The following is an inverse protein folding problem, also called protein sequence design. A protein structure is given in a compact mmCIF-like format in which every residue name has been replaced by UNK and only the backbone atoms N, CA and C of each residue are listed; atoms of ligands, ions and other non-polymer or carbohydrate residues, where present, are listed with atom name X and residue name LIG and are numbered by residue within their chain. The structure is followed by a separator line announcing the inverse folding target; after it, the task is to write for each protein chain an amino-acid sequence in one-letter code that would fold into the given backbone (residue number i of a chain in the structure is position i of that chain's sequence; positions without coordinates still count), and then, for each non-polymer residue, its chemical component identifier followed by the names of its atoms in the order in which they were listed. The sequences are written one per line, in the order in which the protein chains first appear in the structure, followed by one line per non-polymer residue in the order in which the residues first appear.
data_IF_624733109387
#
_entry.id   IF_624733109387
#
_cell.length_a   1.000
_cell.length_b   1.000
_cell.length_c   1.000
_cell.angle_alpha   90.00
_cell.angle_beta   90.00
_cell.angle_gamma   90.00
#
_symmetry.space_group_name_H-M   'P 1'
#
loop_
_entity.id
_entity.type
_entity.pdbx_description
1 polymer ?
#
# COMPACT_ATOMS: atom_id res chain seq x y z
N UNK A 1 34.20 50.18 20.24
CA UNK A 1 34.67 48.42 20.15
C UNK A 1 33.45 47.38 20.73
N UNK A 2 32.69 47.05 19.93
CA UNK A 2 31.17 45.95 20.32
C UNK A 2 31.71 45.06 19.61
N UNK A 3 32.06 43.78 20.36
CA UNK A 3 32.28 42.23 19.87
C UNK A 3 30.43 41.76 19.15
N UNK A 4 30.80 41.36 17.93
CA UNK A 4 29.77 40.64 17.74
C UNK A 4 28.99 39.94 18.23
N UNK A 5 27.65 39.37 19.04
CA UNK A 5 27.22 38.05 19.56
C UNK A 5 27.36 36.79 18.52
N UNK A 6 28.07 36.12 18.93
CA UNK A 6 28.08 34.92 18.21
C UNK A 6 27.19 34.02 18.93
N UNK A 7 25.40 33.77 18.80
CA UNK A 7 24.94 32.79 18.96
C UNK A 7 24.91 31.92 17.55
N UNK A 8 25.98 31.16 17.85
CA UNK A 8 26.08 30.43 16.53
C UNK A 8 24.68 29.28 17.24
N UNK A 9 24.14 28.66 16.31
CA UNK A 9 23.07 27.81 16.90
C UNK A 9 23.95 26.18 17.11
N UNK A 10 23.38 25.88 18.32
CA UNK A 10 23.70 24.16 18.65
C UNK A 10 22.69 23.40 18.23
N UNK A 11 23.27 22.91 16.96
CA UNK A 11 22.26 22.10 16.32
C UNK A 11 23.35 21.68 14.94
N UNK A 12 25.08 21.35 15.01
CA UNK A 12 25.33 20.73 14.07
C UNK A 12 25.53 19.50 14.33
N UNK A 13 24.32 19.00 13.40
CA UNK A 13 24.46 17.25 13.24
C UNK A 13 25.62 16.23 12.98
N UNK A 14 26.24 16.20 14.21
CA UNK A 14 27.14 15.05 14.11
C UNK A 14 27.15 14.03 13.27
N UNK A 15 27.63 13.34 12.83
CA UNK A 15 27.37 11.89 12.22
C UNK A 15 28.96 11.44 12.81
N UNK A 16 27.70 10.00 13.49
CA UNK A 16 28.75 9.44 14.08
C UNK A 16 28.27 7.59 14.00
N UNK A 17 29.44 6.94 14.10
CA UNK A 17 29.25 5.07 13.81
C UNK A 17 28.59 4.58 15.03
N UNK A 18 27.41 3.79 14.74
CA UNK A 18 27.29 3.02 15.72
C UNK A 18 27.20 1.77 15.26
N UNK A 19 26.79 0.46 15.99
CA UNK A 19 26.98 -1.04 15.80
C UNK A 19 25.81 -1.23 15.54
N UNK A 20 25.12 -1.86 14.51
CA UNK A 20 24.00 -2.08 13.46
C UNK A 20 23.60 -3.12 14.71
N UNK A 21 24.03 -4.27 15.59
CA UNK A 21 23.35 -4.30 16.56
C UNK A 21 22.13 -3.69 17.80
N UNK A 22 22.85 -2.50 17.58
CA UNK A 22 22.35 -1.75 18.59
C UNK A 22 20.75 -0.88 17.75
N UNK A 23 20.82 -1.11 16.55
CA UNK A 23 19.68 -0.09 15.84
C UNK A 23 18.31 -1.38 15.35
N UNK A 24 17.50 -0.37 16.31
CA UNK A 24 16.07 -1.28 16.30
C UNK A 24 15.10 -0.79 14.99
N UNK A 25 14.54 -1.38 14.43
CA UNK A 25 13.26 -0.95 13.77
C UNK A 25 12.61 -0.09 14.59
N UNK A 26 11.70 0.86 13.80
CA UNK A 26 10.54 1.59 14.51
C UNK A 26 9.69 0.95 14.32
N UNK A 27 8.87 1.05 15.59
CA UNK A 27 7.79 -0.16 16.40
C UNK A 27 6.61 -0.17 15.30
N UNK A 28 6.44 1.08 15.13
CA UNK A 28 5.24 1.24 14.26
C UNK A 28 5.27 1.30 12.63
N UNK A 29 6.32 0.69 12.56
CA UNK A 29 7.07 1.74 10.66
C UNK A 29 5.37 0.64 9.82
N UNK A 30 5.33 1.37 8.72
CA UNK A 30 4.13 1.09 7.87
C UNK A 30 4.82 0.25 6.62
N UNK A 31 6.53 1.03 6.40
CA UNK A 31 6.72 0.55 5.18
C UNK A 31 7.93 -1.04 5.19
N UNK A 32 7.88 -1.50 3.75
CA UNK A 32 8.62 -2.80 4.16
C UNK A 32 9.57 -2.41 3.51
N UNK A 33 10.63 -3.46 4.09
CA UNK A 33 12.01 -3.29 3.54
C UNK A 33 11.67 -5.01 2.53
N UNK A 34 11.89 -4.73 1.26
CA UNK A 34 12.06 -5.53 0.01
C UNK A 34 13.02 -6.26 -0.57
N UNK A 35 13.08 -7.21 -0.56
CA UNK A 35 14.60 -8.01 -1.96
C UNK A 35 14.00 -7.53 -3.05
N UNK A 36 14.37 -6.36 -3.30
CA UNK A 36 13.40 -6.00 -4.39
C UNK A 36 15.41 -5.64 -5.45
N UNK A 37 14.69 -5.45 -6.96
CA UNK A 37 16.14 -4.79 -7.87
C UNK A 37 16.36 -3.74 -7.15
N UNK A 38 15.89 -2.96 -6.55
CA UNK A 38 16.13 -1.56 -6.31
C UNK A 38 17.16 -1.52 -4.74
N UNK A 39 16.87 -2.74 -4.29
CA UNK A 39 18.01 -3.40 -3.15
C UNK A 39 18.77 -3.66 -3.74
N UNK A 40 19.10 -4.38 -4.50
CA UNK A 40 20.12 -4.64 -5.19
C UNK A 40 21.44 -3.68 -5.26
N UNK A 41 20.63 -3.21 -6.25
CA UNK A 41 21.66 -1.74 -6.72
C UNK A 41 21.91 -0.74 -5.30
N UNK A 42 20.96 -0.84 -4.77
CA UNK A 42 21.76 0.37 -2.81
C UNK A 42 23.08 -0.64 -2.48
N UNK A 43 22.54 -1.96 -2.47
CA UNK A 43 23.73 -3.01 -2.05
C UNK A 43 25.01 -2.79 -3.00
N UNK A 44 24.97 -2.75 -4.42
CA UNK A 44 26.10 -2.68 -5.07
C UNK A 44 26.62 -1.11 -5.02
N UNK A 45 25.95 -0.25 -4.41
CA UNK A 45 26.31 1.47 -4.57
C UNK A 45 27.01 1.33 -2.77
N UNK A 46 26.39 0.76 -1.99
CA UNK A 46 26.79 0.83 -0.86
C UNK A 46 28.09 -0.15 -0.17
N UNK A 47 28.59 -0.76 -1.42
CA UNK A 47 29.80 -1.24 -1.46
C UNK A 47 30.95 -0.99 -2.17
N UNK A 48 30.56 -0.37 -3.29
CA UNK A 48 31.16 0.39 -3.70
C UNK A 48 31.96 1.73 -3.40
N UNK A 49 30.41 2.69 -2.48
CA UNK A 49 30.77 3.82 -1.82
C UNK A 49 30.59 4.18 -0.43
N UNK A 50 30.35 2.69 0.58
CA UNK A 50 30.03 3.06 1.50
C UNK A 50 28.15 3.62 1.52
N UNK A 51 28.03 3.74 3.17
CA UNK A 51 26.60 4.75 3.11
C UNK A 51 26.88 6.37 2.99
N UNK A 52 26.67 6.88 1.72
CA UNK A 52 26.94 8.23 1.86
C UNK A 52 25.95 9.29 2.65
N UNK A 53 24.61 8.49 2.76
CA UNK A 53 23.74 9.28 3.50
C UNK A 53 23.40 8.34 4.85
N UNK A 54 23.47 9.51 5.82
CA UNK A 54 23.54 8.64 7.12
C UNK A 54 22.51 8.31 7.67
N UNK A 55 22.17 7.23 8.19
CA UNK A 55 20.68 6.83 8.87
C UNK A 55 20.36 8.40 9.90
N UNK A 56 19.19 8.52 10.19
CA UNK A 56 18.69 8.92 11.33
C UNK A 56 17.97 8.13 12.12
N UNK A 57 18.16 8.41 13.63
CA UNK A 57 18.26 7.36 14.76
C UNK A 57 17.75 8.52 16.00
N UNK A 58 17.03 7.99 16.98
CA UNK A 58 16.25 8.33 18.32
C UNK A 58 16.84 7.60 19.26
N UNK A 59 17.86 7.78 20.30
CA UNK A 59 17.74 7.08 21.73
C UNK A 59 16.64 6.53 22.13
N UNK A 60 16.59 5.51 22.55
CA UNK A 60 15.84 4.79 23.19
C UNK A 60 16.20 4.38 24.34
N UNK A 61 15.63 3.87 25.76
CA UNK A 61 15.85 3.04 26.92
C UNK A 61 17.02 2.19 26.27
N UNK A 62 17.95 1.63 27.50
CA UNK A 62 18.99 0.50 26.86
C UNK A 62 20.22 1.05 26.51
N UNK A 63 20.39 1.74 25.68
CA UNK A 63 21.38 1.99 24.87
C UNK A 63 21.08 1.45 23.43
N UNK A 64 20.07 1.58 23.15
CA UNK A 64 19.39 1.32 21.83
C UNK A 64 19.42 2.32 21.19
N UNK A 65 19.25 2.06 19.58
CA UNK A 65 18.56 3.24 18.70
C UNK A 65 17.38 2.79 18.38
N UNK A 66 16.30 3.78 17.91
CA UNK A 66 15.26 3.35 17.05
C UNK A 66 15.54 4.46 15.77
N UNK A 67 15.35 3.70 14.82
CA UNK A 67 15.75 3.79 13.26
C UNK A 67 14.34 4.71 12.50
N UNK A 68 14.46 6.13 12.44
CA UNK A 68 13.72 7.03 12.05
C UNK A 68 13.57 6.95 10.15
N UNK A 69 15.33 6.86 9.83
CA UNK A 69 14.87 6.83 8.45
C UNK A 69 16.29 6.23 7.83
N UNK A 70 16.00 5.35 6.90
CA UNK A 70 17.57 4.21 7.16
C UNK A 70 17.40 3.39 6.60
N UNK A 71 15.97 2.47 6.80
CA UNK A 71 15.70 0.64 7.03
C UNK A 71 16.37 0.13 5.85
N UNK A 72 16.40 0.80 4.71
CA UNK A 72 16.93 0.01 3.34
C UNK A 72 18.52 0.12 3.63
N UNK A 73 18.77 1.27 3.90
CA UNK A 73 20.05 1.44 3.80
C UNK A 73 20.99 0.30 5.07
N UNK A 74 19.93 0.61 6.70
CA UNK A 74 20.61 -0.84 7.57
C UNK A 74 20.13 -2.09 7.24
N UNK A 75 19.51 -2.73 6.59
CA UNK A 75 19.34 -3.83 5.60
C UNK A 75 20.47 -4.39 5.07
N UNK A 76 21.14 -3.56 3.87
CA UNK A 76 21.93 -3.51 3.01
C UNK A 76 22.98 -3.59 3.21
N UNK A 77 23.60 -3.00 4.39
CA UNK A 77 24.55 -2.44 5.01
C UNK A 77 24.96 -4.34 5.97
N UNK A 78 23.46 -4.50 6.78
CA UNK A 78 23.72 -5.80 7.06
C UNK A 78 23.60 -7.60 6.40
N UNK A 79 23.39 -7.52 5.36
CA UNK A 79 23.93 -7.93 4.26
C UNK A 79 25.38 -8.35 3.41
N UNK A 80 25.86 -6.93 3.54
CA UNK A 80 26.95 -7.06 3.33
C UNK A 80 27.88 -6.77 4.66
N UNK A 81 27.73 -7.51 5.51
CA UNK A 81 28.35 -7.81 6.63
C UNK A 81 29.12 -6.05 7.30
N UNK A 82 28.35 -5.42 7.21
CA UNK A 82 28.92 -4.19 8.02
C UNK A 82 29.10 -4.26 9.78
N UNK A 83 29.53 -4.06 10.36
CA UNK A 83 29.26 -4.28 12.06
C UNK A 83 28.86 -2.65 12.33
N UNK A 84 29.54 -1.15 11.59
CA UNK A 84 28.91 -0.20 12.22
C UNK A 84 28.25 0.73 10.97
N UNK A 85 27.70 1.54 11.38
CA UNK A 85 26.68 2.55 10.29
C UNK A 85 26.76 3.72 10.36
N UNK A 86 27.62 4.77 9.62
CA UNK A 86 27.32 6.33 10.00
C UNK A 86 25.39 6.58 10.25
N UNK A 87 25.52 7.22 11.23
CA UNK A 87 24.33 7.71 11.61
C UNK A 87 24.09 9.05 12.45
N UNK A 88 23.11 9.89 12.21
CA UNK A 88 22.59 11.07 13.17
C UNK A 88 21.30 10.98 14.16
N UNK A 89 22.26 10.91 14.88
CA UNK A 89 21.18 11.04 16.44
C UNK A 89 20.30 12.12 16.52
N UNK A 90 18.90 12.49 16.48
CA UNK A 90 18.15 13.42 16.82
C UNK A 90 17.03 12.58 18.09
N UNK A 91 16.94 13.64 19.04
CA UNK A 91 16.56 13.91 20.36
C UNK A 91 14.84 13.87 19.82
N UNK A 92 14.27 13.17 19.54
CA UNK A 92 12.96 13.29 18.77
C UNK A 92 11.81 13.08 19.96
N UNK A 93 10.48 13.47 20.44
CA UNK A 93 9.40 12.95 21.00
C UNK A 93 8.68 11.97 20.01
N UNK A 94 8.01 10.92 20.62
CA UNK A 94 7.47 9.73 19.85
C UNK A 94 6.65 10.17 19.04
N UNK A 95 5.50 10.76 18.70
CA UNK A 95 5.20 11.92 17.64
C UNK A 95 5.61 12.55 16.78
N UNK A 96 6.83 13.18 16.71
CA UNK A 96 7.50 13.69 16.20
C UNK A 96 8.81 13.08 15.07
N UNK A 97 8.73 11.70 15.73
CA UNK A 97 9.40 10.73 15.22
C UNK A 97 8.92 10.15 14.29
N UNK A 98 7.22 9.62 14.51
CA UNK A 98 6.20 8.98 13.42
C UNK A 98 6.32 10.32 12.72
N UNK A 99 6.45 11.76 13.14
CA UNK A 99 5.78 12.54 11.59
C UNK A 99 7.11 12.64 10.76
N UNK A 100 8.41 12.79 11.23
CA UNK A 100 9.67 12.65 10.69
C UNK A 100 10.09 11.29 9.77
N UNK A 101 9.27 10.17 10.27
CA UNK A 101 9.57 8.94 9.56
C UNK A 101 8.73 9.07 8.91
N UNK A 102 7.17 9.46 8.56
CA UNK A 102 6.39 9.22 7.29
C UNK A 102 6.81 9.84 6.64
N UNK A 103 6.71 11.32 6.77
CA UNK A 103 7.53 12.43 5.98
C UNK A 103 8.54 12.05 5.19
N UNK A 104 9.29 11.54 5.26
CA UNK A 104 10.86 10.99 4.90
C UNK A 104 10.48 9.77 3.67
N UNK A 105 9.07 8.86 3.66
CA UNK A 105 8.78 7.92 3.03
C UNK A 105 7.94 8.24 1.94
N UNK A 106 7.13 9.27 1.92
CA UNK A 106 5.46 9.51 1.26
C UNK A 106 6.22 10.57 0.48
N UNK A 107 7.42 10.66 -0.13
CA UNK A 107 8.40 11.38 -0.90
C UNK A 107 9.02 10.39 -2.08
N UNK A 108 8.62 8.94 -1.35
CA UNK A 108 9.03 8.22 -2.41
C UNK A 108 8.59 7.97 -4.01
N UNK A 109 9.24 7.94 -4.67
CA UNK A 109 8.47 7.56 -6.45
C UNK A 109 7.73 6.55 -6.58
N UNK A 110 7.98 5.50 -5.72
CA UNK A 110 7.01 4.05 -5.88
C UNK A 110 6.87 3.56 -4.27
N UNK A 111 5.45 3.93 -3.78
CA UNK A 111 4.74 3.56 -2.62
C UNK A 111 3.71 2.62 -3.10
N UNK A 112 3.55 1.53 -2.30
CA UNK A 112 2.25 1.05 -2.45
C UNK A 112 1.01 1.64 -1.87
N UNK A 113 -0.22 1.24 -2.21
CA UNK A 113 -1.51 1.51 -1.40
C UNK A 113 -1.53 1.24 -0.02
N UNK A 114 -0.77 0.43 0.06
CA UNK A 114 -1.06 -0.12 1.85
C UNK A 114 -0.48 0.73 2.35
N UNK A 115 1.11 0.67 1.87
CA UNK A 115 1.93 1.67 3.07
C UNK A 115 1.40 3.15 2.60
N UNK A 116 1.21 3.66 1.94
CA UNK A 116 0.30 5.24 2.02
C UNK A 116 -1.00 5.28 3.04
N UNK A 117 -1.61 4.26 2.51
CA UNK A 117 -3.13 4.30 3.42
C UNK A 117 -2.33 4.29 5.18
N UNK A 118 -1.38 3.33 5.17
CA UNK A 118 -0.90 3.21 6.68
C UNK A 118 -0.25 4.56 7.38
N UNK A 119 0.79 5.11 6.99
CA UNK A 119 1.55 6.02 6.42
C UNK A 119 0.08 7.22 6.78
N UNK A 120 -0.74 7.81 6.19
CA UNK A 120 -1.70 8.82 6.34
C UNK A 120 -2.81 8.26 7.43
N UNK A 121 -2.34 7.74 7.98
CA UNK A 121 -3.57 6.91 9.11
C UNK A 121 -2.51 7.47 10.29
N UNK A 122 -1.75 6.98 10.84
CA UNK A 122 -0.27 7.07 11.41
C UNK A 122 -0.58 8.69 11.76
N UNK A 123 0.16 9.51 10.55
CA UNK A 123 0.48 10.55 10.49
C UNK A 123 -0.97 11.46 10.79
N UNK A 124 -2.31 10.72 10.67
CA UNK A 124 -3.41 12.01 10.92
C UNK A 124 -3.72 11.55 12.48
N UNK A 125 -3.27 9.95 12.94
CA UNK A 125 -3.82 9.95 14.31
C UNK A 125 -2.57 10.49 15.67
N UNK A 126 -1.24 10.57 15.30
CA UNK A 126 -0.59 11.45 15.44
C UNK A 126 -1.23 12.94 15.40
N UNK A 127 -1.59 13.70 14.89
CA UNK A 127 -1.90 15.43 14.25
C UNK A 127 -2.94 15.06 15.17
N UNK A 128 -4.12 14.22 15.48
CA UNK A 128 -5.29 14.51 16.14
C UNK A 128 -4.75 14.66 17.57
N UNK A 129 -3.84 13.42 18.35
CA UNK A 129 -3.20 13.64 19.56
C UNK A 129 -2.92 14.65 19.88
N UNK A 130 -1.67 15.58 18.86
CA UNK A 130 -1.50 16.73 18.84
C UNK A 130 -2.05 17.84 18.99
N UNK A 131 -3.04 18.09 18.81
CA UNK A 131 -4.47 18.76 18.55
C UNK A 131 -4.97 18.88 19.91
N UNK A 132 -5.70 17.90 20.62
CA UNK A 132 -6.25 17.40 22.17
C UNK A 132 -5.59 17.68 22.80
N UNK A 133 -4.20 17.99 22.94
CA UNK A 133 -3.12 17.87 23.85
C UNK A 133 -3.15 19.89 23.76
N UNK A 134 -3.27 20.58 23.14
CA UNK A 134 -3.65 21.93 23.19
C UNK A 134 -4.83 22.50 23.74
N UNK A 135 -5.27 22.25 23.69
CA UNK A 135 -6.85 23.05 24.68
C UNK A 135 -6.59 24.14 25.49
N UNK A 136 -5.43 24.10 25.80
CA UNK A 136 -5.92 24.95 27.45
C UNK A 136 -5.20 26.66 26.96
N UNK A 137 -4.53 26.66 25.85
CA UNK A 137 -4.43 28.30 25.59
C UNK A 137 -5.02 28.69 24.12
N UNK A 138 -6.19 29.13 24.42
CA UNK A 138 -7.37 29.60 22.71
C UNK A 138 -6.73 30.55 22.35
N UNK A 139 -5.80 31.21 21.22
CA UNK A 139 -5.95 32.67 20.40
C UNK A 139 -7.20 32.15 19.48
N UNK A 140 -8.02 33.20 19.41
CA UNK A 140 -9.59 32.92 18.77
C UNK A 140 -9.56 33.49 17.29
N UNK A 141 -7.97 33.46 16.49
CA UNK A 141 -8.25 34.17 15.64
C UNK A 141 -8.02 33.67 14.42
N UNK A 142 -7.63 32.17 14.51
CA UNK A 142 -7.25 31.13 12.84
C UNK A 142 -8.25 30.14 13.23
N UNK A 143 -8.79 29.59 12.14
CA UNK A 143 -9.75 28.83 12.03
C UNK A 143 -8.57 27.40 11.96
N UNK A 144 -8.73 26.62 13.27
CA UNK A 144 -7.67 25.43 13.40
C UNK A 144 -7.84 24.17 12.41
N UNK A 145 -7.29 24.33 11.47
CA UNK A 145 -7.29 23.52 10.41
C UNK A 145 -7.30 21.56 10.78
N UNK A 146 -8.05 20.98 10.34
CA UNK A 146 -8.43 19.51 10.45
C UNK A 146 -7.17 18.67 10.34
N UNK A 147 -6.70 17.60 10.91
CA UNK A 147 -5.42 16.93 10.54
C UNK A 147 -5.74 16.15 8.81
N UNK A 148 -6.26 15.80 8.48
CA UNK A 148 -6.52 15.26 6.99
C UNK A 148 -6.12 16.88 6.40
N UNK A 149 -6.28 18.10 6.18
CA UNK A 149 -6.19 19.24 5.24
C UNK A 149 -4.94 19.43 5.70
N UNK A 150 -4.04 19.27 7.27
CA UNK A 150 -2.58 19.39 6.70
C UNK A 150 -2.00 18.39 5.98
N UNK A 151 -2.30 17.21 5.85
CA UNK A 151 -1.92 15.86 5.47
C UNK A 151 -2.38 16.18 3.75
N UNK A 152 -3.05 16.42 3.29
CA UNK A 152 -3.50 17.16 2.09
C UNK A 152 -2.39 18.07 1.57
N UNK A 153 -2.27 19.46 2.37
CA UNK A 153 -1.27 20.17 1.94
C UNK A 153 0.23 20.21 1.83
N UNK A 154 0.11 18.52 2.58
CA UNK A 154 1.86 18.14 2.77
C UNK A 154 2.13 17.26 1.88
N UNK A 155 1.40 16.94 1.00
CA UNK A 155 1.32 15.72 0.20
C UNK A 155 0.78 15.76 -1.16
N UNK A 156 0.15 16.91 -1.02
CA UNK A 156 -0.50 17.21 -2.64
C UNK A 156 -2.01 16.57 -2.93
N UNK A 157 -2.38 15.37 -2.21
CA UNK A 157 -3.59 14.80 -2.53
C UNK A 157 -4.68 15.66 -1.75
N UNK A 158 -5.82 15.46 -2.42
CA UNK A 158 -6.93 16.25 -2.00
C UNK A 158 -7.59 15.76 -0.72
N UNK A 159 -7.82 16.11 0.42
CA UNK A 159 -8.53 15.58 1.91
C UNK A 159 -9.46 14.95 1.20
N UNK A 160 -10.21 14.74 0.66
CA UNK A 160 -11.00 13.19 0.14
C UNK A 160 -10.29 12.06 -0.06
N UNK A 161 -9.23 12.09 -0.82
CA UNK A 161 -7.98 11.05 -1.36
C UNK A 161 -7.61 11.01 -0.28
N UNK A 162 -7.27 11.54 0.60
CA UNK A 162 -6.10 11.47 1.96
C UNK A 162 -7.25 9.86 2.88
N UNK A 163 -8.50 10.64 2.67
CA UNK A 163 -9.69 9.66 3.70
C UNK A 163 -10.11 8.37 3.14
N UNK A 164 -10.06 8.52 1.98
CA UNK A 164 -9.89 6.99 1.25
C UNK A 164 -9.13 6.22 1.05
N UNK A 165 -7.35 7.17 1.45
CA UNK A 165 -6.84 5.64 1.45
C UNK A 165 -6.83 5.55 3.05
N UNK A 166 -6.99 6.13 4.24
CA UNK A 166 -7.02 6.04 5.12
C UNK A 166 -7.95 4.92 6.13
N UNK A 167 -9.18 4.92 4.48
CA UNK A 167 -10.29 3.91 4.99
C UNK A 167 -9.54 2.69 4.37
N UNK A 168 -8.65 2.26 3.50
CA UNK A 168 -8.00 0.99 3.08
C UNK A 168 -7.73 0.36 4.48
N UNK A 169 -7.30 0.63 5.13
CA UNK A 169 -6.61 0.31 6.80
C UNK A 169 -7.50 -0.40 7.00
N UNK A 170 -8.43 -0.52 7.07
CA UNK A 170 -9.64 -1.55 7.26
C UNK A 170 -10.06 -2.62 6.39
N UNK A 171 -8.98 -2.76 5.06
CA UNK A 171 -9.31 -3.86 4.84
C UNK A 171 -8.42 -5.35 4.95
N UNK A 172 -8.82 -6.49 5.12
CA UNK A 172 -8.22 -7.94 5.52
C UNK A 172 -6.35 -7.79 4.89
N UNK A 173 -5.94 -8.78 5.26
CA UNK A 173 -4.63 -8.66 4.75
C UNK A 173 -4.31 -9.19 2.96
N UNK A 174 -5.88 -10.04 3.10
CA UNK A 174 -5.38 -10.75 2.05
C UNK A 174 -6.35 -10.01 0.71
N UNK A 175 -7.16 -8.62 1.19
CA UNK A 175 -7.63 -8.02 -0.12
C UNK A 175 -6.39 -6.68 -0.14
N UNK A 176 -5.82 -6.01 1.22
CA UNK A 176 -5.01 -5.20 0.71
C UNK A 176 -3.97 -5.99 -0.12
N UNK A 177 -3.67 -7.07 -0.22
CA UNK A 177 -2.38 -7.71 -1.16
C UNK A 177 -2.87 -7.98 -2.41
N UNK A 178 -4.13 -8.09 -2.72
CA UNK A 178 -4.82 -7.79 -3.83
C UNK A 178 -4.59 -6.30 -4.73
N UNK A 179 -4.94 -5.67 -4.04
CA UNK A 179 -4.91 -4.32 -4.26
C UNK A 179 -3.58 -3.89 -4.10
N UNK A 180 -2.66 -4.08 -3.71
CA UNK A 180 -1.01 -3.55 -3.95
C UNK A 180 0.00 -4.26 -5.33
N UNK A 181 -0.72 -5.69 -5.34
CA UNK A 181 -0.90 -6.22 -6.75
C UNK A 181 -1.44 -5.93 -7.68
N UNK A 182 -2.37 -4.90 -7.76
CA UNK A 182 -3.29 -4.36 -8.93
C UNK A 182 -4.09 -4.64 -9.31
N UNK A 183 -4.55 -6.31 -8.34
CA UNK A 183 -5.49 -7.08 -9.01
C UNK A 183 -7.05 -6.36 -8.63
N UNK A 184 -6.64 -6.19 -7.64
CA UNK A 184 -8.33 -5.08 -7.18
C UNK A 184 -8.03 -3.39 -7.56
N UNK A 185 -8.81 -2.83 -8.21
CA UNK A 185 -8.19 -1.27 -8.20
C UNK A 185 -8.72 -0.52 -7.40
N UNK A 186 -8.49 0.68 -7.01
CA UNK A 186 -8.49 1.17 -5.86
C UNK A 186 -9.77 2.06 -5.59
N UNK A 187 -10.71 2.32 -6.83
CA UNK A 187 -12.02 2.67 -6.11
C UNK A 187 -12.84 1.19 -5.89
N UNK A 188 -13.19 0.36 -6.06
CA UNK A 188 -13.69 -0.77 -5.47
C UNK A 188 -13.12 -1.04 -4.28
N UNK A 189 -11.93 -1.35 -3.75
CA UNK A 189 -10.81 -1.94 -2.77
C UNK A 189 -11.42 -0.44 -1.78
N UNK A 190 -11.69 1.13 -1.89
CA UNK A 190 -12.36 1.86 -1.30
C UNK A 190 -13.66 1.62 -0.56
N UNK A 191 -14.62 0.82 -1.22
CA UNK A 191 -16.01 0.79 -1.08
C UNK A 191 -15.93 -0.85 -0.08
N UNK A 192 -15.39 -1.56 -0.69
CA UNK A 192 -14.78 -3.21 0.35
C UNK A 192 -14.67 -2.90 1.55
N UNK A 193 -13.91 -1.69 1.93
CA UNK A 193 -13.36 -1.54 2.79
C UNK A 193 -14.11 -0.57 3.74
N UNK A 194 -14.75 -0.56 3.68
CA UNK A 194 -16.52 -0.40 4.40
C UNK A 194 -17.15 -1.43 4.65
N UNK A 195 -17.12 -2.98 4.69
CA UNK A 195 -17.13 -4.26 4.88
C UNK A 195 -16.76 -4.37 5.78
N UNK A 196 -17.47 -5.11 6.79
CA UNK A 196 -16.85 -6.27 8.23
C UNK A 196 -15.83 -7.37 7.90
N UNK A 197 -14.82 -7.55 8.29
CA UNK A 197 -14.13 -8.60 7.95
C UNK A 197 -14.88 -9.52 7.72
N UNK A 198 -15.64 -10.35 8.69
CA UNK A 198 -16.71 -11.15 7.67
C UNK A 198 -16.61 -11.26 6.47
N UNK A 199 -17.61 -10.04 5.97
CA UNK A 199 -18.07 -10.19 4.88
C UNK A 199 -17.21 -9.47 4.06
N UNK A 200 -15.70 -9.05 3.98
CA UNK A 200 -14.63 -8.74 3.22
C UNK A 200 -13.90 -10.59 3.34
N UNK A 201 -14.26 -11.73 4.04
CA UNK A 201 -14.01 -12.69 3.77
C UNK A 201 -14.81 -13.82 2.72
N UNK A 202 -16.00 -13.65 3.05
CA UNK A 202 -17.09 -14.20 2.17
C UNK A 202 -16.96 -13.25 0.62
N UNK A 203 -16.63 -12.22 0.48
CA UNK A 203 -16.45 -11.03 -0.63
C UNK A 203 -15.49 -12.16 -1.28
N UNK A 204 -14.24 -12.91 -0.68
CA UNK A 204 -13.20 -12.86 -1.06
C UNK A 204 -13.36 -15.60 -2.17
N UNK A 205 -14.31 -15.56 -1.02
CA UNK A 205 -14.95 -16.64 -1.19
C UNK A 205 -16.00 -16.36 -2.99
N UNK A 206 -16.88 -15.68 -2.67
CA UNK A 206 -17.51 -15.17 -3.98
C UNK A 206 -16.56 -15.00 -5.53
N UNK A 207 -15.71 -14.55 -5.04
CA UNK A 207 -14.25 -13.92 -6.06
C UNK A 207 -13.68 -14.92 -6.48
N UNK A 208 -13.32 -15.98 -5.54
CA UNK A 208 -12.95 -17.26 -6.19
C UNK A 208 -13.99 -18.30 -6.80
N UNK A 209 -15.11 -18.20 -6.51
CA UNK A 209 -16.06 -19.18 -7.22
C UNK A 209 -16.37 -18.42 -8.55
N UNK A 210 -16.64 -17.02 -8.44
CA UNK A 210 -17.00 -16.32 -9.33
C UNK A 210 -16.36 -16.42 -10.82
N UNK A 211 -14.52 -16.43 -10.21
CA UNK A 211 -13.52 -16.29 -11.08
C UNK A 211 -13.35 -14.83 -11.35
N UNK A 212 -13.98 -13.73 -10.65
CA UNK A 212 -13.69 -12.47 -11.16
C UNK A 212 -13.59 -11.98 -10.08
N UNK A 213 -13.20 -10.04 -10.24
CA UNK A 213 -12.66 -9.06 -9.48
C UNK A 213 -13.85 -8.20 -9.40
N UNK A 214 -14.48 -7.52 -8.41
CA UNK A 214 -15.68 -6.98 -8.24
C UNK A 214 -15.00 -5.42 -8.80
N UNK A 215 -16.06 -5.06 -10.10
CA UNK A 215 -15.89 -3.69 -10.06
C UNK A 215 -16.70 -2.53 -9.35
N UNK A 216 -16.28 -1.56 -9.84
CA UNK A 216 -17.12 -0.34 -8.63
C UNK A 216 -18.17 -0.58 -8.64
N UNK A 217 -19.25 -0.68 -9.65
CA UNK A 217 -20.60 -0.59 -9.57
C UNK A 217 -21.13 -2.21 -8.50
N UNK A 218 -20.23 -2.94 -8.89
CA UNK A 218 -20.96 -4.63 -8.07
C UNK A 218 -20.10 -4.37 -6.54
N UNK A 219 -18.98 -3.60 -6.22
CA UNK A 219 -18.46 -3.19 -4.70
C UNK A 219 -19.32 -2.11 -4.24
N UNK A 220 -20.20 -1.05 -4.84
CA UNK A 220 -20.74 -0.38 -4.14
C UNK A 220 -22.34 -1.07 -4.20
N UNK A 221 -22.85 -1.77 -4.80
CA UNK A 221 -24.12 -2.34 -4.80
C UNK A 221 -23.67 -3.98 -3.60
N UNK A 222 -23.13 -4.23 -3.54
CA UNK A 222 -22.57 -5.00 -2.22
C UNK A 222 -22.47 -4.25 -0.90
N UNK A 223 -21.60 -3.07 -0.91
CA UNK A 223 -21.68 -2.50 0.10
C UNK A 223 -23.26 -1.72 0.41
N UNK A 224 -24.08 -1.38 -0.22
CA UNK A 224 -25.58 -1.00 -0.05
C UNK A 224 -26.13 -2.20 0.72
N UNK A 225 -25.83 -3.31 0.53
CA UNK A 225 -26.44 -4.33 0.83
C UNK A 225 -26.31 -4.83 1.80
N UNK A 226 -24.85 -4.64 2.54
CA UNK A 226 -23.86 -4.82 3.80
C UNK A 226 -24.90 -3.74 4.89
N UNK A 227 -24.78 -2.59 4.14
CA UNK A 227 -25.57 -1.21 4.80
C UNK A 227 -27.11 -1.87 5.13
N UNK A 228 -27.86 -2.38 4.82
CA UNK A 228 -29.00 -2.99 4.30
C UNK A 228 -29.06 -4.55 5.37
N UNK A 229 -28.31 -4.99 5.98
CA UNK A 229 -28.09 -6.03 6.62
C UNK A 229 -28.92 -7.07 6.01
N UNK A 230 -28.52 -6.74 4.22
CA UNK A 230 -29.31 -8.24 3.26
C UNK A 230 -28.53 -8.72 2.53
N UNK A 231 -26.64 -8.20 3.44
CA UNK A 231 -25.75 -9.24 2.40
C UNK A 231 -25.75 -10.81 2.47
N UNK A 232 -25.57 -11.44 1.79
CA UNK A 232 -25.66 -12.88 2.38
C UNK A 232 -24.49 -13.37 1.12
N UNK A 233 -23.70 -14.74 1.40
CA UNK A 233 -22.86 -15.00 0.62
C UNK A 233 -23.68 -15.40 -0.91
N UNK A 234 -24.62 -16.03 -1.27
CA UNK A 234 -25.27 -16.24 -2.19
C UNK A 234 -25.85 -15.12 -3.22
N UNK A 235 -26.05 -13.68 -2.55
CA UNK A 235 -26.33 -12.84 -3.21
C UNK A 235 -24.93 -12.00 -3.74
N UNK A 236 -23.49 -12.09 -2.90
CA UNK A 236 -22.17 -11.84 -3.68
C UNK A 236 -21.97 -12.54 -4.69
N UNK A 237 -22.29 -14.11 -4.61
CA UNK A 237 -21.97 -15.18 -5.64
C UNK A 237 -23.03 -14.43 -6.82
N UNK A 238 -23.57 -14.53 -6.78
CA UNK A 238 -24.50 -13.74 -7.86
C UNK A 238 -24.21 -12.11 -8.38
N UNK A 239 -23.74 -11.44 -7.87
CA UNK A 239 -23.79 -10.00 -7.90
C UNK A 239 -22.30 -10.20 -8.79
N UNK A 240 -21.20 -11.19 -8.80
CA UNK A 240 -20.25 -11.49 -8.52
C UNK A 240 -19.81 -12.10 -10.24
N UNK A 241 -21.30 -12.91 -9.89
CA UNK A 241 -21.40 -13.86 -12.10
C UNK A 241 -22.33 -12.92 -12.57
N UNK A 242 -22.64 -11.85 -12.43
CA UNK A 242 -22.96 -10.65 -13.76
C UNK A 242 -22.29 -10.74 -14.42
N UNK A 243 -22.53 -10.81 -15.82
CA UNK A 243 -21.57 -10.26 -17.21
C UNK A 243 -21.79 -8.49 -16.73
N UNK A 244 -20.45 -7.94 -16.64
CA UNK A 244 -20.20 -7.11 -16.79
C UNK A 244 -20.40 -6.50 -18.03
N UNK A 245 -21.32 -5.13 -17.89
CA UNK A 245 -21.55 -4.46 -19.16
C UNK A 245 -20.52 -3.76 -19.99
N UNK A 246 -20.35 -4.15 -21.16
CA UNK A 246 -19.22 -3.77 -22.13
C UNK A 246 -18.22 -4.72 -21.63
N UNK A 247 -18.10 -6.19 -21.33
CA UNK A 247 -17.40 -7.22 -21.33
C UNK A 247 -17.85 -8.33 -22.59
N UNK A 248 -16.71 -7.84 -24.14
CA UNK A 248 -17.26 -8.69 -24.94
C UNK A 248 -16.19 -9.75 -24.44
N UNK A 249 -17.56 -10.58 -24.35
CA UNK A 249 -16.26 -12.44 -24.11
C UNK A 249 -15.91 -12.88 -25.24
N UNK A 250 -14.85 -12.59 -25.00
CA UNK A 250 -13.85 -13.15 -26.07
C UNK A 250 -13.19 -14.17 -25.57
N UNK A 251 -13.73 -15.40 -26.18
CA UNK A 251 -12.37 -16.36 -26.01
C UNK A 251 -11.61 -16.72 -27.14
N UNK A 252 -10.09 -15.94 -26.57
CA UNK A 252 -9.31 -16.25 -27.52
C UNK A 252 -8.10 -17.74 -27.09
N UNK A 253 -8.00 -17.78 -28.34
CA UNK A 253 -6.85 -19.07 -28.39
C UNK A 253 -5.65 -18.81 -29.14
N UNK A 254 -4.58 -19.10 -28.34
CA UNK A 254 -3.74 -18.81 -29.26
C UNK A 254 -3.64 -19.89 -30.31
N UNK A 255 -2.56 -19.63 -31.83
CA UNK A 255 -2.37 -20.24 -32.67
C UNK A 255 -1.65 -21.83 -32.52
N UNK A 256 -0.87 -21.45 -31.10
CA UNK A 256 -0.21 -22.93 -30.45
C UNK A 256 -1.34 -23.42 -29.65
N UNK A 257 -2.20 -23.17 -29.07
CA UNK A 257 -3.07 -23.63 -28.30
C UNK A 257 -3.75 -24.51 -29.84
N UNK A 258 -4.33 -23.91 -30.83
CA UNK A 258 -5.26 -24.38 -31.55
C UNK A 258 -4.14 -25.73 -32.67
N UNK A 259 -3.09 -25.18 -32.79
CA UNK A 259 -2.27 -26.31 -33.28
C UNK A 259 -2.03 -27.60 -32.83
N UNK A 260 -2.33 -28.24 -31.89
CA UNK A 260 -2.49 -29.32 -30.89
C UNK A 260 -3.95 -30.17 -31.32
N UNK A 261 -4.93 -29.38 -31.91
CA UNK A 261 -5.98 -30.16 -32.17
C UNK A 261 -6.81 -29.60 -33.47
N UNK A 262 -5.84 -29.25 -34.32
CA UNK A 262 -6.15 -28.58 -35.48
C UNK A 262 -5.01 -28.83 -36.49
N UNK A 263 -4.64 -29.40 -37.75
CA UNK A 263 -3.80 -29.36 -39.12
C UNK A 263 -3.36 -28.70 -39.28
N UNK A 264 -1.97 -28.26 -39.50
CA UNK A 264 -1.21 -26.90 -40.15
C UNK A 264 -1.71 -26.46 -40.96
N UNK A 265 -2.46 -27.24 -41.96
CA UNK A 265 -3.51 -26.67 -43.17
C UNK A 265 -4.15 -26.04 -42.97
N UNK A 266 -5.02 -26.01 -41.73
CA UNK A 266 -6.51 -25.41 -41.74
C UNK A 266 -6.33 -23.59 -41.14
N UNK A 267 -7.02 -22.78 -41.64
CA UNK A 267 -7.06 -21.56 -42.01
C UNK A 267 -7.95 -21.21 -40.16
N UNK A 268 -7.37 -20.24 -39.70
CA UNK A 268 -8.52 -19.26 -39.04
C UNK A 268 -9.64 -19.38 -39.16
N UNK A 269 -10.36 -19.18 -40.00
CA UNK A 269 -11.47 -19.34 -40.66
C UNK A 269 -12.21 -20.85 -40.52
N UNK A 270 -11.67 -21.79 -41.37
CA UNK A 270 -11.97 -23.24 -40.98
C UNK A 270 -12.00 -23.39 -39.67
N UNK A 271 -10.65 -23.71 -38.29
CA UNK A 271 -11.19 -23.49 -37.22
C UNK A 271 -11.66 -23.25 -36.55
N UNK A 272 -12.65 -21.97 -36.78
CA UNK A 272 -13.96 -21.55 -36.31
C UNK A 272 -14.69 -21.99 -36.73
N UNK A 273 -14.99 -22.43 -37.79
CA UNK A 273 -16.39 -23.00 -38.43
C UNK A 273 -16.56 -24.47 -37.88
N UNK A 274 -15.57 -25.32 -37.61
CA UNK A 274 -15.12 -26.66 -36.72
C UNK A 274 -15.76 -26.50 -35.06
N UNK A 275 -15.08 -25.67 -34.72
CA UNK A 275 -15.26 -25.18 -33.30
C UNK A 275 -16.74 -24.71 -33.05
N UNK A 276 -17.63 -23.97 -33.84
CA UNK A 276 -18.55 -23.46 -33.87
C UNK A 276 -19.71 -25.27 -33.93
N UNK A 277 -19.17 -25.70 -35.11
CA UNK A 277 -20.11 -26.84 -35.13
C UNK A 277 -20.00 -28.13 -34.25
N UNK A 278 -19.21 -28.23 -33.21
CA UNK A 278 -19.19 -28.81 -32.23
C UNK A 278 -19.79 -28.13 -31.13
N UNK A 279 -19.44 -27.09 -31.00
CA UNK A 279 -20.12 -26.09 -30.03
C UNK A 279 -22.13 -26.51 -29.99
N UNK A 280 -22.22 -26.84 -31.59
CA UNK A 280 -23.59 -26.75 -31.42
C UNK A 280 -24.44 -28.08 -31.35
N UNK A 281 -22.82 -29.28 -31.41
CA UNK A 281 -23.35 -30.49 -31.49
C UNK A 281 -23.39 -31.05 -29.41
N UNK A 282 -22.69 -30.08 -28.68
CA UNK A 282 -22.51 -30.10 -27.69
C UNK A 282 -23.64 -29.48 -26.83
N UNK A 283 -23.91 -28.65 -27.05
CA UNK A 283 -25.30 -27.73 -26.50
C UNK A 283 -26.73 -28.70 -26.86
N UNK A 284 -26.98 -29.46 -27.64
CA UNK A 284 -28.33 -30.34 -28.37
C UNK A 284 -27.52 -31.79 -27.32
N UNK A 285 -26.63 -32.47 -26.61
CA UNK A 285 -26.53 -33.17 -25.91
C UNK A 285 -26.39 -32.90 -24.42
N UNK A 286 -26.38 -31.85 -24.29
CA UNK A 286 -26.07 -31.31 -22.81
C UNK A 286 -27.31 -30.72 -22.06
N UNK A 287 -27.68 -29.46 -23.02
CA UNK A 287 -28.87 -28.88 -22.89
C UNK A 287 -30.44 -29.31 -22.98
N UNK A 288 -30.29 -30.75 -24.44
CA UNK A 288 -31.96 -31.45 -24.27
C UNK A 288 -32.17 -32.76 -23.67
N UNK A 289 -31.59 -32.93 -22.96
CA UNK A 289 -31.36 -34.37 -21.63
C UNK A 289 -32.26 -33.52 -20.60
#
# INVERSE_FOLDING_TARGET
MTEPNRQSGENEERIIEIEIERLRPFKEHPFQVKDDKEMFLLQESIEKYGILNPLIVRPVPDGYYEIISGHRRKYAAEKLGYRKVPVIIRVLSEDDSILSMVDSNLHRERISYSEKAFAYKLKNDVLKRKSGRKKSQVDHKTPRKRAIEIISEDCGDSPKQVQRYISLTKLIPEMLQKLDDEIISFCPAVEIAALSEKEQRELLVAMEYAQAIPSLSQAQRIWQLSKEKQLSLEKMEEIMCEVKKGEITRVAFTNEQLHKYFPNSYTPAMMKREILALLKLWKKESWES
#
